data_IF_481197083451
#
_entry.id   IF_481197083451
#
_cell.length_a   1.000
_cell.length_b   1.000
_cell.length_c   1.000
_cell.angle_alpha   90.00
_cell.angle_beta   90.00
_cell.angle_gamma   90.00
#
_symmetry.space_group_name_H-M   'P 1'
#
loop_
_entity.id
_entity.type
_entity.pdbx_description
1 polymer ?
#
# COMPACT_ATOMS: atom_id res chain seq x y z
N UNK A 1 -6.21 -51.08 32.37
CA UNK A 1 -5.78 -50.21 33.11
C UNK A 1 -4.89 -49.52 31.67
N UNK A 2 -3.88 -50.70 31.34
CA UNK A 2 -2.91 -49.95 29.50
C UNK A 2 -4.16 -49.42 28.93
N UNK A 3 -5.02 -49.96 28.58
CA UNK A 3 -5.93 -49.07 27.74
C UNK A 3 -6.89 -47.57 27.79
N UNK A 4 -7.18 -47.59 29.14
CA UNK A 4 -7.72 -46.38 30.04
C UNK A 4 -6.52 -45.38 29.83
N UNK A 5 -4.79 -45.78 29.80
CA UNK A 5 -3.97 -45.17 30.02
C UNK A 5 -4.10 -45.01 28.82
N UNK A 6 -3.95 -45.66 27.44
CA UNK A 6 -3.63 -45.15 26.41
C UNK A 6 -4.72 -44.17 25.34
N UNK A 7 -6.01 -44.21 26.21
CA UNK A 7 -7.29 -43.83 25.71
C UNK A 7 -7.12 -42.62 26.08
N UNK A 8 -6.51 -42.00 27.57
CA UNK A 8 -6.34 -40.83 28.61
C UNK A 8 -4.96 -39.67 27.40
N UNK A 9 -3.75 -40.75 26.77
CA UNK A 9 -2.30 -39.92 26.40
C UNK A 9 -3.11 -39.35 24.89
N UNK A 10 -4.12 -40.30 24.38
CA UNK A 10 -4.79 -40.08 23.12
C UNK A 10 -5.68 -38.66 23.20
N UNK A 11 -6.33 -38.75 24.37
CA UNK A 11 -7.28 -37.60 24.54
C UNK A 11 -6.60 -36.13 24.78
N UNK A 12 -5.46 -36.19 25.29
CA UNK A 12 -4.50 -35.48 25.83
C UNK A 12 -3.75 -34.95 24.95
N UNK A 13 -2.92 -35.70 23.55
CA UNK A 13 -2.47 -35.21 22.76
C UNK A 13 -3.56 -34.40 21.54
N UNK A 14 -4.59 -34.86 21.33
CA UNK A 14 -5.77 -34.40 20.54
C UNK A 14 -5.98 -33.11 21.31
N UNK A 15 -5.87 -32.86 21.95
CA UNK A 15 -6.88 -31.87 22.83
C UNK A 15 -5.25 -30.54 23.00
N UNK A 16 -4.12 -31.49 22.78
CA UNK A 16 -2.51 -30.52 22.65
C UNK A 16 -2.70 -29.50 21.75
N UNK A 17 -2.73 -30.78 20.59
CA UNK A 17 -2.42 -30.29 19.11
C UNK A 17 -3.74 -29.60 18.83
N UNK A 18 -4.88 -29.64 19.11
CA UNK A 18 -6.39 -28.54 18.89
C UNK A 18 -6.12 -27.52 19.54
N UNK A 19 -5.21 -27.23 20.43
CA UNK A 19 -4.99 -25.71 20.81
C UNK A 19 -3.72 -24.84 20.06
N UNK A 20 -2.74 -26.14 19.85
CA UNK A 20 -1.63 -25.65 19.00
C UNK A 20 -2.24 -24.66 17.69
N UNK A 21 -3.10 -26.17 17.19
CA UNK A 21 -3.76 -25.39 15.70
C UNK A 21 -4.31 -23.99 16.02
N UNK A 22 -5.71 -23.91 17.18
CA UNK A 22 -6.24 -22.50 17.62
C UNK A 22 -5.36 -21.08 17.48
N UNK A 23 -4.41 -21.61 18.46
CA UNK A 23 -3.41 -20.31 19.04
C UNK A 23 -2.67 -20.05 17.69
N UNK A 24 -2.65 -21.10 17.08
CA UNK A 24 -1.48 -20.58 15.67
C UNK A 24 -2.55 -20.09 14.91
N UNK A 25 -3.60 -20.68 14.29
CA UNK A 25 -4.78 -19.88 13.99
C UNK A 25 -5.18 -18.29 14.01
N UNK A 26 -5.07 -18.14 15.30
CA UNK A 26 -6.07 -17.19 15.27
C UNK A 26 -4.44 -15.88 15.15
N UNK A 27 -3.47 -16.44 15.59
CA UNK A 27 -2.22 -15.58 15.18
C UNK A 27 -2.72 -14.75 13.89
N UNK A 28 -2.32 -16.16 12.88
CA UNK A 28 -2.44 -16.13 11.16
C UNK A 28 -3.60 -14.82 10.96
N UNK A 29 -4.45 -14.81 11.26
CA UNK A 29 -5.99 -14.29 11.22
C UNK A 29 -5.49 -12.93 11.84
N UNK A 30 -5.43 -12.57 13.36
CA UNK A 30 -4.90 -11.34 13.46
C UNK A 30 -3.67 -10.45 12.40
N UNK A 31 -2.59 -11.16 11.81
CA UNK A 31 -1.81 -11.09 10.80
C UNK A 31 -2.21 -10.57 9.92
N UNK A 32 -3.64 -11.14 8.97
CA UNK A 32 -4.44 -10.98 7.81
C UNK A 32 -5.17 -9.90 7.96
N UNK A 33 -5.81 -9.70 9.17
CA UNK A 33 -6.53 -8.65 9.34
C UNK A 33 -5.66 -6.86 9.75
N UNK A 34 -4.41 -6.83 10.41
CA UNK A 34 -3.91 -5.50 10.00
C UNK A 34 -3.23 -5.68 8.43
N UNK A 35 -2.88 -7.07 7.64
CA UNK A 35 -2.62 -6.10 6.46
C UNK A 35 -3.79 -5.80 5.26
N UNK A 36 -4.89 -6.47 5.93
CA UNK A 36 -6.13 -5.61 5.51
C UNK A 36 -6.59 -4.01 5.93
N UNK A 37 -6.46 -3.94 7.16
CA UNK A 37 -6.29 -2.90 7.91
C UNK A 37 -5.30 -1.87 6.88
N UNK A 38 -4.10 -2.35 6.79
CA UNK A 38 -3.08 -0.93 5.70
C UNK A 38 -3.44 -1.30 4.77
N UNK A 39 -3.97 -2.11 4.25
CA UNK A 39 -4.52 -1.84 2.68
C UNK A 39 -5.90 -0.89 2.37
N UNK A 40 -6.72 -1.10 3.31
CA UNK A 40 -7.77 -0.02 3.86
C UNK A 40 -7.37 1.46 3.67
N UNK A 41 -6.24 1.97 4.93
CA UNK A 41 -5.40 3.06 5.09
C UNK A 41 -5.15 3.32 3.64
N UNK A 42 -4.77 2.47 2.72
CA UNK A 42 -3.59 2.75 1.29
C UNK A 42 -4.56 3.61 0.68
N UNK A 43 -5.70 2.72 0.29
CA UNK A 43 -6.96 3.06 -0.39
C UNK A 43 -7.67 4.37 -0.01
N UNK A 44 -7.92 4.56 1.38
CA UNK A 44 -8.46 6.36 1.82
C UNK A 44 -7.25 7.31 1.68
N UNK A 45 -6.46 7.11 1.59
CA UNK A 45 -5.20 8.18 0.98
C UNK A 45 -5.16 8.14 -0.23
N UNK A 46 -5.09 7.10 -1.32
CA UNK A 46 -4.75 7.20 -2.56
C UNK A 46 -6.64 8.10 -3.13
N UNK A 47 -7.30 7.65 -2.60
CA UNK A 47 -8.53 8.21 -2.97
C UNK A 47 -8.68 9.51 -2.80
N UNK A 48 -8.34 9.96 -1.49
CA UNK A 48 -8.10 11.59 -1.30
C UNK A 48 -7.41 12.13 -2.50
N UNK A 49 -6.22 11.51 -2.71
CA UNK A 49 -5.31 12.23 -3.66
C UNK A 49 -5.73 12.30 -4.91
N UNK A 50 -6.87 10.95 -5.34
CA UNK A 50 -7.09 11.24 -6.81
C UNK A 50 -7.96 11.83 -6.58
N UNK A 51 -9.05 12.32 -5.90
CA UNK A 51 -9.77 13.47 -5.62
C UNK A 51 -9.28 14.94 -6.19
N UNK A 52 -8.43 15.11 -5.81
CA UNK A 52 -7.93 16.49 -6.27
C UNK A 52 -7.00 16.52 -7.32
N UNK A 53 -6.89 15.48 -7.97
CA UNK A 53 -6.23 15.81 -9.47
C UNK A 53 -7.15 16.08 -10.59
N UNK A 54 -8.62 15.84 -10.39
CA UNK A 54 -9.04 16.52 -11.29
C UNK A 54 -9.31 17.92 -11.40
N UNK A 55 -9.35 18.62 -10.20
CA UNK A 55 -9.78 20.05 -10.15
C UNK A 55 -7.65 20.98 -10.04
N UNK A 56 -6.50 19.97 -10.32
CA UNK A 56 -5.38 20.43 -10.48
C UNK A 56 -5.32 20.70 -11.89
N UNK A 57 -6.14 19.42 -12.69
CA UNK A 57 -5.72 19.53 -14.33
C UNK A 57 -6.84 20.68 -14.83
N UNK A 58 -8.13 20.83 -14.16
CA UNK A 58 -8.59 22.47 -14.06
C UNK A 58 -7.85 23.22 -14.44
N UNK A 59 -7.60 23.83 -13.21
CA UNK A 59 -6.54 24.81 -13.02
C UNK A 59 -5.43 24.90 -13.94
N UNK A 60 -4.84 23.71 -14.44
CA UNK A 60 -3.45 24.15 -15.09
C UNK A 60 -4.33 24.09 -16.58
N UNK A 61 -5.31 23.94 -16.80
CA UNK A 61 -6.00 24.03 -18.36
C UNK A 61 -6.12 25.67 -18.35
N UNK A 62 -6.70 26.55 -17.50
CA UNK A 62 -7.05 27.44 -17.37
C UNK A 62 -5.84 28.38 -17.42
N UNK A 63 -4.77 27.94 -17.48
CA UNK A 63 -3.48 28.88 -17.60
C UNK A 63 -2.48 28.52 -18.14
N UNK A 64 -2.65 26.93 -18.99
CA UNK A 64 -2.08 27.11 -20.28
C UNK A 64 -2.59 25.89 -21.39
N UNK A 65 -2.86 26.60 -22.56
CA UNK A 65 -3.26 25.50 -23.85
C UNK A 65 -2.35 25.09 -24.31
N UNK A 66 -0.87 25.47 -24.09
CA UNK A 66 0.15 24.91 -24.50
C UNK A 66 0.61 23.30 -24.03
N UNK A 67 0.52 23.13 -23.04
CA UNK A 67 0.58 21.84 -21.80
C UNK A 67 -0.31 20.60 -22.15
N UNK A 68 -0.68 20.39 -23.27
CA UNK A 68 -1.74 19.03 -23.52
C UNK A 68 -0.95 17.54 -23.40
N UNK A 69 0.41 17.71 -23.48
CA UNK A 69 1.09 16.50 -23.49
C UNK A 69 1.29 16.50 -21.61
N UNK A 70 1.70 16.93 -21.10
CA UNK A 70 1.55 16.95 -19.35
C UNK A 70 0.32 16.54 -19.08
N UNK A 71 -0.72 17.40 -19.36
CA UNK A 71 -2.24 17.28 -18.90
C UNK A 71 -2.54 15.96 -19.63
N UNK A 72 -2.67 14.98 -20.82
CA UNK A 72 -2.81 13.85 -21.06
C UNK A 72 -2.51 12.63 -20.57
N UNK A 73 -0.47 12.99 -20.05
CA UNK A 73 0.37 11.84 -18.92
C UNK A 73 -0.65 12.09 -18.07
N UNK A 74 -0.70 13.21 -16.97
CA UNK A 74 -1.52 13.09 -15.82
C UNK A 74 -3.09 12.51 -16.04
N UNK A 75 -3.84 12.44 -17.03
CA UNK A 75 -5.03 12.05 -16.93
C UNK A 75 -4.92 10.65 -16.94
N UNK A 76 -4.41 10.15 -17.88
CA UNK A 76 -3.42 8.47 -18.10
C UNK A 76 -2.60 7.49 -17.22
N UNK A 77 -1.95 8.35 -16.37
CA UNK A 77 -1.73 7.79 -15.16
C UNK A 77 -2.73 7.59 -13.58
N UNK A 78 -3.76 8.71 -13.55
CA UNK A 78 -4.43 9.03 -12.92
C UNK A 78 -5.37 7.94 -13.48
N UNK A 79 -6.01 7.37 -14.43
CA UNK A 79 -6.61 6.04 -14.97
C UNK A 79 -6.04 4.88 -14.48
N UNK A 80 -4.71 4.72 -14.79
CA UNK A 80 -4.08 3.40 -13.99
C UNK A 80 -3.88 3.69 -12.73
N UNK A 81 -3.87 4.70 -11.81
CA UNK A 81 -3.61 4.58 -10.70
C UNK A 81 -4.99 4.15 -10.28
N UNK A 82 -6.31 4.63 -10.55
CA UNK A 82 -7.41 4.24 -10.57
C UNK A 82 -8.28 2.44 -10.91
N UNK A 83 -7.36 2.15 -11.38
CA UNK A 83 -7.83 1.37 -11.97
C UNK A 83 -6.99 -0.16 -11.81
N UNK A 84 -5.85 -0.08 -10.80
CA UNK A 84 -5.02 -0.82 -10.64
C UNK A 84 -5.16 -1.45 -9.15
N UNK A 85 -5.63 -2.94 -9.24
CA UNK A 85 -6.44 -3.58 -7.67
C UNK A 85 -5.27 -4.55 -7.79
N UNK A 86 -3.83 -5.35 -8.18
CA UNK A 86 -3.35 -5.86 -7.66
C UNK A 86 -1.72 -5.02 -6.68
N UNK A 87 -1.97 -5.47 -5.51
CA UNK A 87 -1.07 -5.06 -4.52
C UNK A 87 0.26 -4.57 -5.42
N UNK A 88 1.16 -5.59 -5.92
CA UNK A 88 2.50 -5.62 -6.33
C UNK A 88 2.27 -4.24 -7.53
N UNK A 89 1.24 -3.83 -8.09
CA UNK A 89 1.27 -2.64 -9.17
C UNK A 89 1.21 -1.43 -8.49
N UNK A 90 0.26 -1.23 -7.44
CA UNK A 90 -0.44 -0.05 -6.69
C UNK A 90 0.66 1.10 -6.92
N UNK A 91 1.85 0.53 -5.99
CA UNK A 91 2.87 1.85 -5.79
C UNK A 91 3.01 1.98 -6.99
N UNK A 92 3.66 1.06 -8.43
CA UNK A 92 4.05 2.02 -9.73
C UNK A 92 3.40 2.83 -10.52
N UNK A 93 2.08 2.43 -9.88
CA UNK A 93 0.60 3.23 -10.31
C UNK A 93 0.97 4.78 -9.98
N UNK A 94 0.43 4.64 -8.27
CA UNK A 94 1.27 6.08 -7.61
C UNK A 94 2.50 6.88 -8.04
N UNK A 95 3.71 6.34 -8.35
CA UNK A 95 4.79 6.71 -8.30
C UNK A 95 5.06 7.33 -10.50
N UNK A 96 3.92 6.81 -11.11
CA UNK A 96 3.84 7.44 -12.21
C UNK A 96 2.63 8.25 -12.24
N UNK A 97 1.67 8.70 -11.49
CA UNK A 97 1.21 9.39 -11.08
C UNK A 97 1.85 10.44 -10.33
N UNK A 98 2.57 10.45 -9.50
CA UNK A 98 3.44 11.28 -8.93
C UNK A 98 4.50 12.00 -10.03
N UNK A 99 5.02 11.67 -10.68
CA UNK A 99 6.09 12.16 -12.13
C UNK A 99 4.96 12.56 -12.85
N UNK A 100 4.30 12.21 -13.38
CA UNK A 100 3.17 13.33 -14.31
C UNK A 100 2.85 14.53 -13.74
N UNK A 101 2.21 14.40 -12.32
CA UNK A 101 2.11 15.84 -11.36
C UNK A 101 3.08 16.52 -11.35
N UNK A 102 4.21 16.27 -10.94
CA UNK A 102 5.29 17.11 -10.93
C UNK A 102 5.97 17.54 -11.90
N UNK A 103 5.58 16.99 -12.95
CA UNK A 103 6.40 17.36 -14.79
C UNK A 103 5.18 17.89 -14.73
N UNK A 104 3.94 18.19 -15.05
CA UNK A 104 2.88 19.39 -15.33
C UNK A 104 3.24 20.49 -14.11
N UNK A 105 3.50 20.17 -13.14
CA UNK A 105 3.51 21.40 -12.07
C UNK A 105 4.81 22.30 -12.70
N UNK A 106 6.00 21.54 -12.98
CA UNK A 106 7.48 22.57 -13.11
C UNK A 106 7.04 23.11 -14.53
N UNK A 107 6.22 22.42 -15.92
CA UNK A 107 5.57 23.00 -16.68
C UNK A 107 4.99 24.29 -16.71
N UNK A 108 3.73 24.24 -15.78
CA UNK A 108 3.08 25.33 -14.91
C UNK A 108 4.00 26.67 -14.87
N UNK A 109 4.84 26.34 -13.54
CA UNK A 109 5.93 27.56 -12.96
C UNK A 109 6.74 28.01 -14.20
N UNK A 110 7.12 27.42 -15.39
CA UNK A 110 8.12 27.60 -16.09
C UNK A 110 7.53 28.65 -17.21
N UNK A 111 6.13 28.63 -17.33
CA UNK A 111 5.16 29.55 -18.40
C UNK A 111 4.86 30.88 -17.73
N UNK A 112 4.80 30.87 -16.29
CA UNK A 112 3.93 31.65 -15.69
C UNK A 112 4.99 33.28 -15.21
N UNK A 113 5.36 34.51 -15.86
CA UNK A 113 5.92 35.41 -15.21
C UNK A 113 5.24 35.97 -14.02
N UNK A 114 4.23 35.49 -13.85
CA UNK A 114 2.92 36.29 -12.71
C UNK A 114 2.75 35.41 -11.79
N UNK A 115 3.75 34.70 -10.71
CA UNK A 115 3.57 33.90 -9.87
C UNK A 115 2.02 34.16 -9.01
N UNK A 116 1.33 35.19 -9.42
CA UNK A 116 -0.32 35.15 -8.17
C UNK A 116 -1.52 34.96 -8.86
N UNK A 117 -1.31 34.02 -10.28
CA UNK A 117 -2.59 33.50 -10.85
C UNK A 117 -2.54 32.27 -10.29
N UNK A 118 -1.14 31.70 -10.08
CA UNK A 118 -1.17 30.43 -9.95
C UNK A 118 -1.07 29.32 -8.27
N UNK A 119 -0.71 30.21 -7.48
CA UNK A 119 -0.68 30.60 -5.84
C UNK A 119 -1.92 28.92 -5.74
N UNK A 120 -3.01 29.50 -5.81
CA UNK A 120 -4.24 28.22 -5.43
C UNK A 120 -3.70 27.01 -6.19
N UNK A 121 -3.16 26.85 -7.41
CA UNK A 121 -2.87 25.42 -8.15
C UNK A 121 -1.32 24.89 -7.23
N UNK A 122 -0.65 25.81 -7.13
CA UNK A 122 1.11 25.17 -6.25
C UNK A 122 0.35 24.94 -4.99
N UNK A 123 -0.75 25.33 -4.94
CA UNK A 123 -0.99 24.70 -3.04
C UNK A 123 -1.99 23.48 -3.02
N UNK A 124 -2.40 23.84 -4.00
CA UNK A 124 -2.71 22.12 -4.58
C UNK A 124 -1.72 21.16 -4.77
N UNK A 125 -1.10 21.05 -5.39
CA UNK A 125 0.56 20.44 -5.64
C UNK A 125 0.88 20.33 -4.39
N UNK A 126 1.44 21.03 -3.79
CA UNK A 126 1.65 20.81 -2.61
C UNK A 126 1.40 19.82 -1.06
N UNK A 127 -0.35 20.30 -1.25
CA UNK A 127 -1.23 19.26 -0.44
C UNK A 127 -1.22 17.63 -1.09
N UNK A 128 -1.12 17.64 -2.44
CA UNK A 128 -0.92 16.36 -3.21
C UNK A 128 0.23 15.31 -2.94
N UNK A 129 1.21 16.92 -2.62
CA UNK A 129 2.97 16.23 -2.02
C UNK A 129 2.84 15.38 -0.96
N UNK A 130 1.97 16.21 0.38
CA UNK A 130 1.74 15.72 1.44
C UNK A 130 1.31 14.58 1.64
N UNK A 131 0.07 14.51 0.80
CA UNK A 131 -0.68 12.70 0.42
C UNK A 131 0.19 11.79 -0.04
N UNK A 132 0.98 12.25 -0.65
CA UNK A 132 2.07 11.11 -1.82
C UNK A 132 2.73 10.94 -0.22
N UNK A 133 3.26 11.28 0.70
CA UNK A 133 4.36 11.42 1.50
C UNK A 133 3.30 10.36 2.23
N UNK A 134 2.35 10.23 2.61
CA UNK A 134 1.24 9.58 3.22
C UNK A 134 1.02 8.14 2.55
N UNK A 135 1.25 8.28 1.57
CA UNK A 135 1.08 6.78 0.73
C UNK A 135 2.37 5.99 1.00
N UNK A 136 3.67 6.92 0.60
CA UNK A 136 4.65 5.92 0.58
C UNK A 136 4.47 5.24 2.18
N UNK A 137 4.56 6.05 3.55
CA UNK A 137 4.38 5.92 4.50
C UNK A 137 3.27 4.48 4.71
N UNK A 138 2.36 4.49 4.03
CA UNK A 138 0.99 3.15 3.77
C UNK A 138 1.47 2.23 3.47
N UNK A 139 2.48 2.37 2.46
CA UNK A 139 2.74 1.18 1.75
C UNK A 139 3.84 0.82 2.32
N UNK A 140 4.78 1.31 2.84
CA UNK A 140 5.61 0.64 4.02
C UNK A 140 5.14 -0.28 5.21
N UNK A 141 3.72 0.32 5.82
CA UNK A 141 3.24 0.04 6.70
C UNK A 141 2.83 -1.56 5.90
N UNK A 142 1.86 -1.33 5.21
CA UNK A 142 1.76 -2.48 4.44
C UNK A 142 2.44 -3.99 4.56
N UNK A 143 3.59 -3.17 3.30
CA UNK A 143 4.38 -4.39 3.55
C UNK A 143 5.23 -4.62 4.69
N UNK A 144 5.65 -3.85 5.84
CA UNK A 144 5.77 -4.50 7.13
C UNK A 144 4.80 -5.70 7.43
N UNK A 145 3.48 -5.08 7.56
CA UNK A 145 2.43 -6.21 7.77
C UNK A 145 2.05 -7.50 6.94
N UNK A 146 2.57 -7.58 6.00
CA UNK A 146 3.08 -8.88 4.86
C UNK A 146 4.27 -9.45 5.11
N UNK A 147 5.29 -9.22 5.15
CA UNK A 147 6.54 -9.67 5.76
C UNK A 147 6.31 -10.28 7.26
N UNK A 148 5.59 -10.03 8.02
CA UNK A 148 5.16 -10.08 9.37
C UNK A 148 4.37 -11.58 9.50
N UNK A 149 3.42 -11.33 8.45
CA UNK A 149 2.22 -12.44 8.02
C UNK A 149 3.21 -13.70 7.45
N UNK A 150 3.89 -13.32 6.31
CA UNK A 150 4.97 -14.33 5.56
C UNK A 150 5.55 -14.97 6.45
N UNK A 151 6.59 -14.56 7.64
CA UNK A 151 7.53 -14.76 8.62
C UNK A 151 6.58 -15.93 9.53
N UNK A 152 5.26 -15.83 10.17
CA UNK A 152 4.45 -16.51 10.77
C UNK A 152 4.07 -17.88 9.97
N UNK A 153 3.60 -17.87 8.32
CA UNK A 153 3.09 -18.25 7.88
C UNK A 153 4.21 -19.26 7.40
N UNK A 154 5.86 -19.32 7.29
CA UNK A 154 6.26 -19.88 7.18
C UNK A 154 6.99 -20.85 7.94
N UNK A 155 6.75 -20.71 9.35
CA UNK A 155 6.72 -21.21 10.35
C UNK A 155 6.18 -22.81 10.28
N UNK A 156 6.85 -23.98 10.75
CA UNK A 156 7.30 -25.35 10.49
C UNK A 156 5.30 -25.83 11.10
N UNK A 157 5.27 -25.36 12.73
CA UNK A 157 4.08 -25.02 13.17
C UNK A 157 2.91 -25.04 12.49
N UNK A 158 2.79 -23.83 11.76
CA UNK A 158 1.57 -23.34 10.74
C UNK A 158 1.30 -24.43 9.17
N UNK A 159 1.87 -25.43 8.94
CA UNK A 159 2.46 -25.86 7.70
C UNK A 159 0.92 -26.36 7.37
N UNK A 160 0.26 -27.30 8.25
CA UNK A 160 -1.30 -27.93 8.43
C UNK A 160 -2.39 -26.63 8.32
N UNK A 161 -1.99 -25.27 8.55
CA UNK A 161 -2.82 -24.20 8.10
C UNK A 161 -2.73 -23.58 6.87
N UNK A 162 -1.62 -23.89 6.29
CA UNK A 162 -0.70 -23.11 4.72
C UNK A 162 -1.77 -23.12 3.92
N UNK A 163 -2.90 -24.30 4.14
CA UNK A 163 -4.08 -23.73 2.57
C UNK A 163 -5.41 -23.15 2.81
N UNK A 164 -5.35 -22.41 4.07
CA UNK A 164 -6.55 -21.63 4.43
C UNK A 164 -6.23 -20.59 5.06
N UNK A 165 -4.72 -20.05 4.49
CA UNK A 165 -3.95 -18.76 4.91
C UNK A 165 -3.11 -18.80 3.75
N UNK A 166 -3.67 -17.44 2.19
CA UNK A 166 -3.08 -17.38 1.17
C UNK A 166 -1.78 -16.69 1.15
N UNK A 167 -1.04 -16.88 0.10
CA UNK A 167 0.27 -16.05 0.10
C UNK A 167 -0.41 -14.43 -0.25
N UNK A 168 0.39 -13.69 0.41
CA UNK A 168 0.49 -12.15 -0.09
C UNK A 168 1.29 -11.44 -0.58
N UNK A 169 1.74 -10.78 -1.49
CA UNK A 169 2.28 -10.04 -2.20
C UNK A 169 2.93 -8.73 -1.43
N UNK A 170 3.97 -8.37 -1.75
CA UNK A 170 4.78 -6.76 -1.06
C UNK A 170 4.01 -5.72 -2.28
N UNK A 171 4.02 -4.30 -1.84
CA UNK A 171 3.90 -3.51 -3.11
C UNK A 171 5.32 -3.11 -3.47
N UNK A 172 5.50 -3.11 -4.28
CA UNK A 172 6.21 -2.84 -5.30
C UNK A 172 6.63 -0.99 -5.28
N UNK A 173 7.12 -0.09 -4.32
CA UNK A 173 7.12 1.60 -4.51
C UNK A 173 9.11 1.38 -4.97
N UNK A 174 9.44 2.55 -5.93
CA UNK A 174 10.70 2.95 -5.59
C UNK A 174 10.59 3.97 -5.07
N UNK A 175 11.53 3.79 -3.45
CA UNK A 175 11.58 4.84 -2.48
C UNK A 175 12.98 5.88 -3.14
N UNK A 176 12.38 7.23 -3.21
CA UNK A 176 13.20 8.28 -3.51
C UNK A 176 14.16 8.60 -2.11
N UNK A 177 13.92 7.72 -1.09
CA UNK A 177 14.49 8.14 -0.09
C UNK A 177 14.53 6.96 1.07
N UNK A 178 14.92 5.81 0.37
CA UNK A 178 14.89 4.12 1.46
C UNK A 178 16.49 4.28 1.98
N UNK A 179 16.53 5.30 3.64
CA UNK A 179 17.17 4.37 4.25
C UNK A 179 17.03 2.70 4.51
N UNK A 180 18.10 2.14 4.65
CA UNK A 180 18.03 0.97 4.23
C UNK A 180 17.23 0.38 5.97
N UNK A 181 16.34 -0.73 5.45
CA UNK A 181 15.31 -1.13 6.33
C UNK A 181 16.52 -2.22 7.68
N UNK A 182 15.84 -1.49 9.09
CA UNK A 182 17.37 -2.01 9.58
C UNK A 182 16.54 -3.40 9.90
N UNK A 183 17.27 -4.37 9.41
CA UNK A 183 17.22 -5.92 9.56
C UNK A 183 17.20 -6.32 11.27
N UNK A 184 15.50 -6.55 11.46
CA UNK A 184 15.79 -7.10 12.98
C UNK A 184 15.76 -8.17 12.66
N UNK A 185 17.27 -8.22 13.38
CA UNK A 185 17.75 -9.65 14.09
C UNK A 185 17.19 -10.09 14.87
N UNK A 186 16.50 -11.44 15.26
CA UNK A 186 15.51 -11.77 16.41
C UNK A 186 16.84 -12.08 17.55
#
# INVERSE_FOLDING_TARGET
MAEIVLVIVAVVLCLGLAYLLYSRGSRLRLALDLVGEAQRQLDQVRTDRHALVPEFLRMATAHSEQDEHHQRAVQDALRRARTVKDASEIGQAEERLTHAIDALAIGLIEVDQHRQSLGSAIDLHAQMRIIEGRIVSSIRYYNLAVAKYTSQRRQPTAFALRTAFPLLAPMEYQDVEAEPVVEFRP
#
